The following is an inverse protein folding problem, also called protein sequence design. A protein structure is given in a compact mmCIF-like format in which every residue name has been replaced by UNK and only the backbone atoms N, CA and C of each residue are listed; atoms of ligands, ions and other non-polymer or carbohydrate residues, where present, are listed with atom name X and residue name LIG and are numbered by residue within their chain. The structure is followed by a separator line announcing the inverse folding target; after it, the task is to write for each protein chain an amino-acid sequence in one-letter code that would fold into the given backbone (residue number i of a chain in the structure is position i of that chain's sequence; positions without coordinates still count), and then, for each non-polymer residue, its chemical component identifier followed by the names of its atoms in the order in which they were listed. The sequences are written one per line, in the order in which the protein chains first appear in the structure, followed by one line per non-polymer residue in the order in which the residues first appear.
data_IF_939882486390
#
_entry.id   IF_939882486390
#
_cell.length_a   1.000
_cell.length_b   1.000
_cell.length_c   1.000
_cell.angle_alpha   90.00
_cell.angle_beta   90.00
_cell.angle_gamma   90.00
#
_symmetry.space_group_name_H-M   'P 1'
#
loop_
_entity.id
_entity.type
_entity.pdbx_description
1 polymer ?
#
# COMPACT_ATOMS: atom_id res chain seq x y z
N UNK A 1 13.83 3.79 3.90
CA UNK A 1 12.58 4.25 3.47
C UNK A 1 12.37 5.24 2.81
N UNK A 2 11.03 5.60 1.91
CA UNK A 2 10.53 7.01 1.67
C UNK A 2 10.45 7.97 2.17
N UNK A 3 11.29 8.91 2.38
CA UNK A 3 10.97 9.74 4.05
C UNK A 3 9.82 10.74 2.91
N UNK A 4 10.02 11.47 1.87
CA UNK A 4 8.92 12.25 1.54
C UNK A 4 8.92 12.13 -0.44
N UNK A 5 8.00 12.87 -0.42
CA UNK A 5 7.37 12.42 -2.23
C UNK A 5 7.14 14.05 -2.41
N UNK A 6 7.53 15.16 -3.33
CA UNK A 6 7.28 15.80 -4.15
C UNK A 6 6.70 15.90 -5.25
N UNK A 7 5.24 16.33 -5.90
CA UNK A 7 4.73 15.38 -7.31
C UNK A 7 4.61 17.22 -7.99
N UNK A 8 5.48 16.71 -9.27
CA UNK A 8 5.06 18.49 -9.76
C UNK A 8 4.42 18.27 -11.00
N UNK A 9 3.27 18.72 -11.76
CA UNK A 9 2.61 17.87 -13.07
C UNK A 9 2.63 16.35 -13.69
N UNK A 10 2.20 15.38 -12.73
CA UNK A 10 2.40 13.75 -13.23
C UNK A 10 0.66 13.73 -12.51
N UNK A 11 0.53 13.03 -14.25
CA UNK A 11 -0.72 12.70 -13.60
C UNK A 11 -2.11 13.70 -13.32
N UNK A 12 -2.88 12.89 -12.15
CA UNK A 12 -3.66 14.41 -11.66
C UNK A 12 -2.83 14.88 -10.54
N UNK A 13 -1.54 15.10 -10.68
CA UNK A 13 -1.35 15.48 -9.45
C UNK A 13 -0.57 16.85 -10.17
N UNK A 14 -0.45 17.77 -9.71
CA UNK A 14 0.42 19.50 -9.90
C UNK A 14 1.20 19.92 -9.04
N UNK A 15 0.92 19.90 -8.19
CA UNK A 15 2.30 20.23 -6.94
C UNK A 15 1.33 19.88 -5.51
N UNK A 16 1.82 18.75 -5.12
CA UNK A 16 1.79 17.60 -4.05
C UNK A 16 2.93 17.32 -3.52
N UNK A 17 3.04 17.85 -2.07
CA UNK A 17 4.15 16.90 -1.06
C UNK A 17 3.72 16.08 -0.04
N UNK A 18 4.38 15.06 0.21
CA UNK A 18 3.82 14.51 1.35
C UNK A 18 4.68 13.49 1.98
N UNK A 19 5.39 14.03 2.83
CA UNK A 19 6.35 13.13 4.04
C UNK A 19 5.26 11.44 4.01
N UNK A 20 6.26 10.71 4.31
CA UNK A 20 6.02 9.68 4.48
C UNK A 20 6.21 8.72 5.70
N UNK A 21 5.58 8.11 6.32
CA UNK A 21 5.70 7.52 7.58
C UNK A 21 5.70 6.07 7.29
N UNK A 22 5.94 5.24 8.13
CA UNK A 22 6.02 3.44 8.07
C UNK A 22 4.69 3.19 7.41
N UNK A 23 3.45 3.90 8.46
CA UNK A 23 2.40 3.40 8.10
C UNK A 23 1.47 4.39 7.73
N UNK A 24 0.87 4.66 6.34
CA UNK A 24 0.00 5.66 5.69
C UNK A 24 -1.03 5.05 4.93
N UNK A 25 -2.41 5.47 5.92
CA UNK A 25 -4.00 5.06 5.62
C UNK A 25 -4.18 6.52 4.91
N UNK A 26 -4.33 6.07 3.17
CA UNK A 26 -5.12 7.38 2.17
C UNK A 26 -6.43 7.08 1.88
N UNK A 27 -7.21 8.53 2.71
CA UNK A 27 -8.63 8.40 2.13
C UNK A 27 -8.87 9.49 1.23
N UNK A 28 -10.22 9.34 0.50
CA UNK A 28 -10.47 10.17 -0.30
C UNK A 28 -11.16 9.81 -1.16
N UNK A 29 -11.88 10.48 -2.18
CA UNK A 29 -12.90 9.95 -3.39
C UNK A 29 -12.70 9.48 -4.72
N UNK A 30 -13.33 8.89 -5.77
CA UNK A 30 -12.54 8.32 -6.65
C UNK A 30 -12.24 9.32 -7.43
N UNK A 31 -11.03 9.09 -7.99
CA UNK A 31 -10.04 10.03 -8.84
C UNK A 31 -9.32 10.91 -7.95
N UNK A 32 -9.26 11.17 -6.48
CA UNK A 32 -8.75 11.64 -5.87
C UNK A 32 -6.69 11.81 -6.15
N UNK A 33 -6.28 10.50 -6.89
CA UNK A 33 -4.70 10.83 -7.36
C UNK A 33 -4.51 9.39 -6.32
N UNK A 34 -5.07 8.72 -5.29
CA UNK A 34 -4.74 8.04 -4.24
C UNK A 34 -3.92 6.58 -5.54
N UNK A 35 -4.35 6.23 -6.28
CA UNK A 35 -3.34 5.12 -7.25
C UNK A 35 -2.68 5.85 -8.08
N UNK A 36 -2.76 7.64 -8.65
CA UNK A 36 -1.58 7.78 -8.77
C UNK A 36 -0.49 8.18 -8.35
N UNK A 37 -0.26 8.20 -6.65
CA UNK A 37 0.65 8.09 -5.99
C UNK A 37 1.11 7.12 -6.17
N UNK A 38 0.29 5.54 -6.00
CA UNK A 38 0.85 4.13 -5.70
C UNK A 38 1.85 4.06 -7.31
N UNK A 39 0.95 4.47 -8.18
CA UNK A 39 1.76 4.21 -9.63
C UNK A 39 2.86 4.79 -10.08
N UNK A 40 3.35 6.46 -9.19
CA UNK A 40 4.48 7.05 -9.16
C UNK A 40 5.72 6.03 -8.29
N UNK A 41 5.19 5.77 -7.20
CA UNK A 41 6.24 4.49 -6.56
C UNK A 41 6.68 2.98 -7.56
N UNK A 42 5.37 2.68 -8.16
CA UNK A 42 5.57 1.50 -9.13
C UNK A 42 6.33 1.92 -10.38
N UNK A 43 6.59 3.19 -10.52
CA UNK A 43 7.07 3.37 -11.49
C UNK A 43 8.56 3.52 -11.00
N UNK A 44 8.76 4.42 -10.23
CA UNK A 44 10.22 4.62 -9.58
C UNK A 44 10.86 3.74 -9.25
N UNK A 45 10.31 2.32 -8.92
CA UNK A 45 10.84 0.95 -8.77
C UNK A 45 11.00 0.40 -10.28
N UNK A 46 10.50 0.29 -11.32
CA UNK A 46 10.34 -0.02 -12.37
C UNK A 46 11.77 0.66 -12.92
N UNK A 47 11.73 1.77 -13.12
CA UNK A 47 12.74 2.90 -13.87
C UNK A 47 14.41 2.23 -12.89
N UNK A 48 14.29 2.26 -11.80
CA UNK A 48 15.79 2.06 -10.98
C UNK A 48 16.16 0.44 -11.34
N UNK A 49 15.30 -0.24 -12.27
CA UNK A 49 15.90 -1.74 -12.75
C UNK A 49 16.76 -1.34 -14.16
N UNK A 50 16.71 -0.29 -14.64
CA UNK A 50 17.45 0.25 -15.85
C UNK A 50 18.56 1.13 -15.35
N UNK A 51 19.47 1.01 -16.46
CA UNK A 51 20.50 2.09 -16.29
C UNK A 51 20.14 3.12 -16.15
N UNK A 52 20.86 4.14 -15.93
CA UNK A 52 20.42 5.99 -14.77
C UNK A 52 20.81 6.32 -16.48
N UNK A 53 20.28 7.38 -16.81
CA UNK A 53 20.49 7.89 -17.93
C UNK A 53 21.17 9.66 -17.68
N UNK A 54 22.68 10.02 -17.51
CA UNK A 54 22.54 11.32 -17.39
C UNK A 54 23.43 11.39 -16.25
N UNK A 55 24.81 12.36 -16.42
CA UNK A 55 25.63 12.66 -15.59
C UNK A 55 25.35 13.11 -14.61
N UNK A 56 25.33 12.91 -13.08
CA UNK A 56 24.74 14.03 -11.98
C UNK A 56 25.10 15.61 -12.14
N UNK A 57 25.84 15.66 -13.69
CA UNK A 57 26.62 17.16 -14.09
C UNK A 57 25.50 17.62 -14.82
N UNK A 58 24.59 16.52 -15.75
CA UNK A 58 23.24 17.45 -16.34
C UNK A 58 22.42 18.30 -15.66
N UNK A 59 22.33 19.52 -16.15
CA UNK A 59 21.35 20.68 -14.83
C UNK A 59 20.21 20.00 -15.49
N UNK A 60 19.34 19.61 -14.18
CA UNK A 60 17.93 19.63 -14.16
C UNK A 60 17.38 20.18 -15.17
N UNK A 61 17.24 19.09 -15.98
CA UNK A 61 16.10 19.66 -17.29
C UNK A 61 14.79 20.63 -17.26
N UNK A 62 14.86 21.63 -17.19
CA UNK A 62 14.01 22.26 -16.79
C UNK A 62 12.78 22.33 -17.62
N UNK A 63 12.09 21.71 -18.03
CA UNK A 63 10.92 20.97 -18.78
C UNK A 63 9.80 21.06 -18.16
N UNK A 64 8.97 21.91 -18.75
CA UNK A 64 7.72 22.11 -18.07
C UNK A 64 6.69 20.70 -18.14
N UNK A 65 7.44 19.61 -17.71
CA UNK A 65 6.64 18.18 -17.98
C UNK A 65 6.80 17.46 -16.52
N UNK A 66 6.06 16.45 -16.25
CA UNK A 66 6.17 15.59 -15.30
C UNK A 66 7.61 15.55 -13.99
N UNK A 67 7.65 15.74 -12.98
CA UNK A 67 8.95 15.61 -12.12
C UNK A 67 8.45 15.47 -10.58
N UNK A 68 9.06 14.21 -10.37
CA UNK A 68 8.79 13.64 -9.09
C UNK A 68 10.04 13.26 -8.22
N UNK A 69 10.22 14.05 -7.29
CA UNK A 69 11.19 14.27 -6.74
C UNK A 69 11.08 13.21 -4.87
N UNK A 70 11.94 12.17 -4.73
CA UNK A 70 12.12 11.37 -3.30
C UNK A 70 12.87 11.74 -3.15
N UNK A 71 12.68 11.88 -1.53
CA UNK A 71 13.80 11.80 -0.62
C UNK A 71 13.96 10.28 0.08
N UNK A 72 14.49 10.24 0.97
CA UNK A 72 14.70 8.40 1.96
C UNK A 72 15.20 8.94 3.12
N UNK A 73 15.37 8.39 4.06
CA UNK A 73 15.63 8.50 5.56
C UNK A 73 16.83 7.83 5.47
N UNK A 74 17.65 7.40 6.67
CA UNK A 74 18.73 6.95 6.72
C UNK A 74 18.84 5.11 5.94
N UNK A 75 19.35 4.85 5.39
CA UNK A 75 21.37 5.18 4.98
C UNK A 75 21.11 6.30 4.15
N UNK A 76 19.93 6.44 3.59
CA UNK A 76 19.39 6.54 1.83
C UNK A 76 19.77 8.63 1.87
N UNK A 77 19.41 8.90 2.92
CA UNK A 77 19.21 10.29 3.16
C UNK A 77 20.14 11.16 2.28
N UNK A 78 21.41 11.35 2.05
CA UNK A 78 22.02 11.56 1.12
C UNK A 78 21.78 11.96 -0.45
N UNK A 79 21.16 11.12 -0.50
CA UNK A 79 20.33 10.66 -2.28
C UNK A 79 19.59 11.57 -2.37
N UNK A 80 18.82 12.30 -3.62
CA UNK A 80 17.40 12.35 -4.01
C UNK A 80 17.19 12.13 -5.21
N UNK A 81 16.20 11.45 -5.45
CA UNK A 81 16.35 10.34 -6.53
C UNK A 81 15.03 11.33 -7.32
N UNK A 82 14.88 12.04 -8.54
CA UNK A 82 13.95 12.36 -9.54
C UNK A 82 13.51 11.74 -10.42
N UNK A 83 12.22 11.41 -10.75
CA UNK A 83 12.03 11.10 -12.08
C UNK A 83 11.69 12.20 -13.09
N UNK A 84 11.59 12.59 -14.33
CA UNK A 84 10.97 13.60 -15.29
C UNK A 84 10.67 12.79 -16.15
N UNK A 85 10.13 13.73 -16.93
CA UNK A 85 9.63 13.04 -18.23
C UNK A 85 9.19 14.33 -19.57
N UNK A 86 9.66 14.03 -21.08
CA UNK A 86 8.78 15.24 -21.26
C UNK A 86 7.61 15.64 -22.10
N UNK A 87 6.77 14.41 -21.35
CA UNK A 87 5.24 15.10 -21.41
C UNK A 87 4.43 14.86 -20.25
N UNK A 88 3.38 15.22 -19.73
CA UNK A 88 2.72 14.91 -18.97
C UNK A 88 2.43 13.94 -18.44
N UNK A 89 2.37 12.75 -19.51
CA UNK A 89 2.07 11.01 -19.20
C UNK A 89 3.24 10.33 -19.38
N UNK A 90 4.51 10.79 -19.78
CA UNK A 90 5.81 10.16 -18.98
C UNK A 90 6.47 10.67 -18.12
N UNK A 91 6.98 9.68 -17.63
CA UNK A 91 8.32 9.91 -16.46
C UNK A 91 9.10 8.53 -16.57
N UNK A 92 9.66 9.04 -18.00
CA UNK A 92 10.40 7.83 -18.27
C UNK A 92 12.03 8.08 -17.93
N UNK A 93 12.48 9.02 -17.10
CA UNK A 93 13.49 9.62 -17.13
C UNK A 93 13.71 9.53 -15.33
N UNK A 94 15.17 9.07 -14.88
CA UNK A 94 15.42 8.72 -13.04
C UNK A 94 16.79 9.18 -13.51
N UNK A 95 16.79 10.33 -12.46
CA UNK A 95 18.33 10.65 -12.07
C UNK A 95 18.43 10.35 -10.68
N UNK A 96 20.02 10.51 -10.53
CA UNK A 96 20.19 10.72 -8.90
C UNK A 96 20.95 11.70 -8.58
N UNK A 97 20.57 12.12 -7.57
CA UNK A 97 21.68 13.26 -7.25
C UNK A 97 22.08 13.18 -5.69
N UNK A 98 23.55 13.52 -5.47
CA UNK A 98 24.17 13.56 -3.89
C UNK A 98 23.65 15.23 -3.48
N UNK A 99 22.49 14.79 -2.08
CA UNK A 99 22.41 16.03 -1.23
C UNK A 99 23.39 16.64 -1.05
N UNK A 100 24.65 15.71 -0.13
CA UNK A 100 25.69 16.27 0.44
C UNK A 100 26.98 15.34 -0.23
N UNK A 101 27.94 16.31 -0.02
CA UNK A 101 29.75 15.51 -0.25
C UNK A 101 29.85 14.44 1.16
N UNK A 102 29.63 13.03 1.24
CA UNK A 102 30.14 12.19 1.89
C UNK A 102 30.13 10.69 2.08
N UNK A 103 29.73 10.35 3.29
CA UNK A 103 29.30 8.76 3.25
C UNK A 103 27.85 8.83 2.36
N UNK A 104 27.10 7.36 2.15
CA UNK A 104 26.40 7.11 1.48
C UNK A 104 25.86 8.20 0.08
N UNK A 105 26.63 9.35 -0.51
CA UNK A 105 26.36 10.37 -1.24
C UNK A 105 26.53 9.59 -3.12
N UNK A 106 27.03 8.28 -3.08
CA UNK A 106 26.87 7.55 -4.20
C UNK A 106 26.44 6.04 -3.32
N UNK A 107 25.80 5.81 -2.99
CA UNK A 107 24.89 4.46 -2.49
C UNK A 107 23.74 4.03 -3.14
N UNK A 108 23.95 4.09 -4.63
CA UNK A 108 22.34 4.31 -5.48
C UNK A 108 22.70 2.63 -5.46
N UNK A 109 23.34 1.81 -5.51
CA UNK A 109 23.31 -0.09 -5.47
C UNK A 109 22.63 -0.05 -4.23
N UNK A 110 22.98 0.38 -2.91
CA UNK A 110 21.78 0.04 -1.78
C UNK A 110 20.23 0.21 -2.24
N UNK A 111 19.81 1.60 -1.98
CA UNK A 111 18.95 2.31 -2.27
C UNK A 111 18.12 1.57 -3.50
N UNK A 112 19.23 0.94 -4.76
CA UNK A 112 17.86 0.64 -5.86
C UNK A 112 18.14 -0.76 -5.57
N UNK A 113 18.70 -1.60 -4.48
CA UNK A 113 18.06 -3.10 -3.79
C UNK A 113 17.01 -2.92 -3.46
N UNK A 114 16.63 -1.68 -2.20
CA UNK A 114 16.14 -1.60 -1.93
C UNK A 114 14.63 -1.20 -2.32
N UNK A 115 14.50 -0.53 -3.70
CA UNK A 115 13.54 -0.06 -4.56
C UNK A 115 13.08 -1.03 -5.16
N UNK A 116 14.21 -2.42 -6.09
CA UNK A 116 13.37 -3.31 -6.08
C UNK A 116 12.92 -4.11 -5.70
N UNK A 117 13.32 -4.13 -4.12
CA UNK A 117 11.78 -5.04 -3.33
C UNK A 117 10.34 -4.35 -3.09
N UNK A 118 9.89 -3.08 -3.57
CA UNK A 118 9.02 -2.50 -3.50
C UNK A 118 7.44 -3.00 -4.33
N UNK A 119 6.64 -3.01 -3.77
CA UNK A 119 5.15 -3.89 -4.27
C UNK A 119 3.88 -3.80 -3.91
N UNK A 120 3.30 -3.40 -5.00
CA UNK A 120 1.74 -3.27 -4.96
C UNK A 120 0.91 -4.34 -5.35
N UNK A 121 -0.39 -4.12 -4.38
CA UNK A 121 -1.11 -5.24 -4.51
C UNK A 121 -2.68 -4.61 -4.58
N UNK A 122 -3.31 -4.66 -5.77
CA UNK A 122 -4.60 -5.04 -6.04
C UNK A 122 -4.90 -6.25 -5.73
N UNK A 123 -6.11 -6.89 -4.26
CA UNK A 123 -6.25 -8.17 -4.67
C UNK A 123 -7.11 -8.51 -4.85
N UNK A 124 -7.36 -9.84 -5.89
CA UNK A 124 -8.48 -10.41 -6.81
C UNK A 124 -9.13 -11.42 -6.50
N UNK A 125 -10.18 -12.03 -5.53
CA UNK A 125 -10.56 -12.68 -4.60
C UNK A 125 -10.65 -14.35 -5.57
N UNK A 126 -10.72 -14.00 -6.87
CA UNK A 126 -10.70 -15.10 -7.55
C UNK A 126 -9.74 -15.57 -8.02
N UNK A 127 -8.64 -14.58 -8.09
CA UNK A 127 -7.07 -14.85 -8.10
C UNK A 127 -6.95 -15.55 -7.23
N UNK A 128 -6.80 -15.15 -6.16
CA UNK A 128 -5.98 -15.69 -4.45
C UNK A 128 -6.98 -17.07 -4.71
N UNK A 129 -8.41 -17.48 -4.48
CA UNK A 129 -8.69 -19.04 -4.90
C UNK A 129 -8.03 -19.89 -6.13
N UNK A 130 -7.52 -19.86 -7.05
CA UNK A 130 -6.96 -20.08 -8.35
C UNK A 130 -5.89 -21.02 -7.62
N UNK A 131 -5.74 -21.99 -8.83
CA UNK A 131 -4.43 -23.19 -8.26
C UNK A 131 -3.39 -22.06 -8.93
N UNK A 132 -2.19 -22.37 -8.55
CA UNK A 132 -0.93 -21.98 -9.40
C UNK A 132 0.32 -23.06 -9.30
N UNK A 133 1.04 -23.01 -10.16
CA UNK A 133 2.02 -23.91 -10.20
C UNK A 133 3.42 -23.70 -8.29
N UNK A 134 3.39 -24.94 -8.07
CA UNK A 134 4.30 -24.88 -7.10
C UNK A 134 5.37 -24.23 -7.03
N UNK A 135 6.07 -23.62 -7.91
CA UNK A 135 7.21 -23.22 -8.22
C UNK A 135 7.52 -21.67 -8.47
N UNK A 136 5.98 -21.07 -8.25
CA UNK A 136 5.75 -19.69 -8.59
C UNK A 136 5.17 -19.13 -6.79
N UNK A 137 5.81 -19.74 -6.20
CA UNK A 137 5.65 -19.58 -4.74
C UNK A 137 6.57 -18.54 -4.20
N UNK A 138 7.46 -18.15 -4.90
CA UNK A 138 8.53 -17.16 -4.45
C UNK A 138 8.79 -15.85 -3.70
N UNK A 139 7.32 -15.18 -4.48
CA UNK A 139 6.77 -14.04 -4.09
C UNK A 139 5.75 -13.87 -4.60
N UNK A 140 4.49 -13.29 -3.36
CA UNK A 140 3.28 -12.56 -4.08
C UNK A 140 2.80 -11.96 -4.92
N UNK A 141 2.43 -12.42 -6.09
CA UNK A 141 1.19 -11.88 -7.31
C UNK A 141 0.91 -10.45 -6.86
N UNK A 142 0.83 -9.41 -7.87
CA UNK A 142 0.32 -8.51 -7.25
C UNK A 142 -1.60 -8.56 -6.54
N UNK A 143 -2.61 -9.69 -7.53
CA UNK A 143 -3.50 -9.81 -7.78
C UNK A 143 -3.52 -10.97 -6.87
N UNK A 144 -2.90 -11.40 -6.32
CA UNK A 144 -2.59 -12.60 -5.30
C UNK A 144 -2.45 -14.28 -6.04
N UNK A 145 -2.73 -14.00 -7.24
CA UNK A 145 -3.02 -15.93 -8.22
C UNK A 145 -2.09 -16.66 -7.60
N UNK A 146 -1.03 -16.99 -6.82
CA UNK A 146 -0.15 -17.86 -6.65
C UNK A 146 -0.35 -17.92 -5.32
N UNK A 147 -1.33 -17.31 -4.27
CA UNK A 147 -1.48 -17.36 -2.66
C UNK A 147 -0.62 -18.39 -1.92
N UNK A 148 -1.49 -19.80 -3.24
CA UNK A 148 -1.65 -20.92 -2.30
C UNK A 148 -0.24 -21.81 -2.52
N UNK A 149 0.71 -21.37 -3.78
CA UNK A 149 2.12 -21.43 -4.35
C UNK A 149 3.27 -20.80 -2.65
N UNK A 150 2.49 -19.35 -2.47
CA UNK A 150 3.80 -18.65 -1.54
C UNK A 150 3.27 -19.43 -0.38
N UNK A 151 2.17 -19.66 -0.11
CA UNK A 151 1.75 -20.30 1.49
C UNK A 151 2.84 -21.56 1.68
N UNK A 152 2.52 -22.77 0.54
CA UNK A 152 3.13 -23.81 0.52
C UNK A 152 4.85 -23.96 0.27
N UNK A 153 5.46 -22.82 -0.25
CA UNK A 153 6.35 -22.31 -0.02
C UNK A 153 7.19 -22.33 1.33
N UNK A 154 6.08 -20.80 1.86
CA UNK A 154 6.75 -20.48 3.26
C UNK A 154 6.00 -22.03 4.27
N UNK A 155 5.62 -22.92 4.10
CA UNK A 155 5.70 -23.92 4.93
C UNK A 155 7.06 -24.63 4.85
N UNK A 156 7.27 -24.91 3.51
CA UNK A 156 8.49 -25.98 3.02
C UNK A 156 9.59 -24.95 3.81
N UNK A 157 9.98 -24.02 3.59
CA UNK A 157 10.79 -23.64 3.91
C UNK A 157 11.08 -22.44 5.07
N UNK A 158 10.00 -22.05 5.34
CA UNK A 158 10.18 -20.98 6.75
C UNK A 158 9.30 -22.03 7.83
N UNK A 159 8.98 -23.02 8.35
CA UNK A 159 7.88 -22.84 8.31
C UNK A 159 7.41 -22.90 10.07
N UNK A 160 8.55 -22.28 11.20
CA UNK A 160 8.02 -21.51 11.81
C UNK A 160 7.29 -20.04 11.77
N UNK A 161 7.27 -19.45 10.40
CA UNK A 161 6.74 -18.03 10.44
C UNK A 161 5.42 -19.04 10.05
N UNK A 162 5.60 -19.80 8.87
CA UNK A 162 4.12 -19.97 8.59
C UNK A 162 3.07 -21.17 9.89
N UNK A 163 3.69 -21.41 10.80
CA UNK A 163 2.93 -21.69 12.04
C UNK A 163 2.44 -20.55 12.82
N UNK A 164 3.29 -19.17 13.17
CA UNK A 164 2.75 -18.36 13.31
C UNK A 164 1.58 -17.28 12.87
N UNK A 165 1.96 -17.44 11.35
CA UNK A 165 0.92 -17.33 10.63
C UNK A 165 -0.51 -18.09 10.58
N UNK A 166 -0.89 -19.02 10.81
CA UNK A 166 -1.38 -20.08 10.83
C UNK A 166 -2.21 -19.57 12.53
N UNK A 167 -1.48 -19.78 13.39
CA UNK A 167 -2.03 -19.31 14.75
C UNK A 167 -2.98 -18.08 14.70
N UNK A 168 -2.28 -16.89 14.10
CA UNK A 168 -2.79 -15.95 14.15
C UNK A 168 -4.19 -15.79 12.88
N UNK A 169 -3.91 -16.50 11.95
CA UNK A 169 -5.19 -16.80 11.55
C UNK A 169 -6.66 -17.48 11.94
N UNK A 170 -5.90 -18.82 13.16
CA UNK A 170 -6.99 -19.32 14.04
C UNK A 170 -7.94 -18.81 14.86
N UNK A 171 -6.63 -17.55 15.74
CA UNK A 171 -6.81 -16.40 16.37
C UNK A 171 -8.12 -15.39 15.88
N UNK A 172 -7.97 -14.80 14.91
CA UNK A 172 -8.52 -14.11 14.01
C UNK A 172 -10.14 -14.53 12.98
N UNK A 173 -10.00 -15.89 12.98
CA UNK A 173 -10.95 -16.65 12.33
C UNK A 173 -11.43 -17.97 13.16
N UNK A 174 -11.28 -18.10 14.35
CA UNK A 174 -11.41 -19.32 14.99
C UNK A 174 -12.55 -20.72 14.47
N UNK A 175 -13.30 -20.38 13.51
CA UNK A 175 -14.08 -21.73 13.11
C UNK A 175 -12.92 -22.34 11.93
N UNK A 176 -12.04 -22.08 12.07
CA UNK A 176 -10.75 -22.73 11.43
C UNK A 176 -9.76 -23.14 12.11
N UNK A 177 -8.86 -24.44 12.44
CA UNK A 177 -7.94 -24.79 12.74
C UNK A 177 -6.63 -24.92 12.17
N UNK A 178 -6.73 -24.91 10.97
CA UNK A 178 -5.84 -25.53 9.80
C UNK A 178 -5.36 -24.81 8.77
N UNK A 179 -4.51 -24.50 7.84
CA UNK A 179 -4.65 -24.76 6.54
C UNK A 179 -3.64 -25.81 5.64
N UNK A 180 -4.27 -26.07 4.63
CA UNK A 180 -4.41 -27.29 4.04
C UNK A 180 -3.88 -26.95 2.61
N UNK A 181 -3.20 -27.95 1.86
CA UNK A 181 -2.96 -27.69 0.22
C UNK A 181 -3.67 -28.92 -0.49
N UNK A 182 -3.99 -29.04 -1.44
CA UNK A 182 -4.27 -29.86 -2.04
C UNK A 182 -3.49 -29.94 -3.76
N UNK A 183 -2.68 -31.00 -3.87
CA UNK A 183 -1.25 -30.80 -4.63
C UNK A 183 -1.87 -31.47 -6.29
N UNK A 184 -2.29 -30.60 -7.16
CA UNK A 184 -2.34 -31.52 -7.82
C UNK A 184 -0.94 -32.32 -8.60
N UNK A 185 -1.73 -33.36 -9.75
CA UNK A 185 -0.71 -34.16 -10.51
C UNK A 185 0.15 -33.72 -11.37
N UNK A 186 -0.24 -32.22 -11.92
CA UNK A 186 -0.03 -31.56 -12.74
C UNK A 186 1.17 -30.71 -12.42
N UNK A 187 1.31 -30.51 -10.82
CA UNK A 187 2.29 -29.83 -10.13
C UNK A 187 1.88 -28.33 -9.39
N UNK A 188 0.60 -28.04 -9.90
CA UNK A 188 -0.25 -26.79 -9.37
C UNK A 188 -0.74 -27.24 -8.13
N UNK A 189 -0.81 -26.05 -7.27
CA UNK A 189 -1.52 -26.52 -5.71
C UNK A 189 -2.45 -25.69 -5.46
N UNK A 190 -3.57 -25.46 -4.98
CA UNK A 190 -4.60 -25.07 -4.38
C UNK A 190 -4.60 -25.23 -2.72
N UNK A 191 -4.99 -23.71 -2.14
CA UNK A 191 -5.15 -23.54 -0.18
C UNK A 191 -6.46 -24.13 -0.26
N UNK A 192 -7.02 -24.51 1.20
CA UNK A 192 -8.22 -24.61 2.05
C UNK A 192 -8.33 -24.52 3.54
N UNK A 193 -9.06 -24.27 3.80
CA UNK A 193 -8.90 -24.12 5.43
C UNK A 193 -10.19 -25.47 5.78
N UNK A 194 -9.24 -25.88 7.51
CA UNK A 194 -9.92 -26.62 7.63
C UNK A 194 -10.70 -26.50 9.11
N UNK A 195 -12.11 -26.55 8.92
CA UNK A 195 -13.16 -26.37 9.58
C UNK A 195 -12.93 -27.21 11.19
N UNK A 196 -12.85 -26.53 12.29
CA UNK A 196 -12.37 -26.94 13.44
C UNK A 196 -13.84 -27.86 14.53
N UNK A 197 -14.88 -26.94 14.07
CA UNK A 197 -16.69 -28.13 14.34
C UNK A 197 -16.56 -29.52 13.66
N UNK A 198 -16.29 -29.24 12.25
CA UNK A 198 -16.87 -30.66 11.28
C UNK A 198 -15.92 -30.98 10.60
N UNK A 199 -14.49 -30.51 10.57
CA UNK A 199 -13.07 -31.58 10.16
C UNK A 199 -13.42 -31.22 8.58
N UNK A 200 -14.19 -30.51 8.18
CA UNK A 200 -14.22 -30.28 6.61
C UNK A 200 -13.17 -29.57 6.29
N UNK A 201 -12.34 -29.62 5.00
CA UNK A 201 -11.72 -29.01 4.43
C UNK A 201 -12.72 -28.07 3.57
N UNK A 202 -12.63 -26.45 3.23
CA UNK A 202 -13.49 -26.03 2.59
C UNK A 202 -12.67 -25.13 2.03
N UNK A 203 -12.21 -25.88 0.16
CA UNK A 203 -11.20 -25.12 -1.06
C UNK A 203 -11.23 -23.59 -0.60
N UNK A 204 -10.26 -23.22 -1.66
CA UNK A 204 -10.01 -21.69 -1.48
C UNK A 204 -11.50 -20.82 -2.26
N UNK A 205 -11.77 -21.52 -3.05
CA UNK A 205 -13.31 -21.33 -4.29
C UNK A 205 -14.32 -21.38 -3.62
N UNK A 206 -14.58 -21.88 -2.38
CA UNK A 206 -15.60 -21.77 -1.42
C UNK A 206 -15.59 -20.90 -0.09
N UNK A 207 -14.38 -20.20 -0.02
CA UNK A 207 -13.87 -18.97 1.27
C UNK A 207 -14.73 -18.15 0.62
N UNK A 208 -15.01 -17.07 1.77
CA UNK A 208 -15.24 -15.98 1.89
C UNK A 208 -14.27 -14.57 1.00
N UNK A 209 -14.14 -13.43 0.45
CA UNK A 209 -13.90 -12.95 -0.07
C UNK A 209 -12.89 -12.54 1.24
N UNK A 210 -13.28 -12.00 2.16
CA UNK A 210 -12.41 -11.30 3.32
C UNK A 210 -11.51 -12.35 3.88
N UNK A 211 -11.87 -13.71 3.35
CA UNK A 211 -10.77 -14.72 4.03
C UNK A 211 -9.74 -14.50 3.42
N UNK A 212 -9.70 -14.84 1.95
CA UNK A 212 -8.63 -14.58 0.90
C UNK A 212 -7.86 -13.44 1.09
N UNK A 213 -8.56 -12.36 1.22
CA UNK A 213 -7.73 -11.29 1.83
C UNK A 213 -7.00 -10.81 2.99
N UNK A 214 -7.23 -12.10 4.44
CA UNK A 214 -7.13 -11.90 5.41
C UNK A 214 -5.45 -12.93 5.41
N UNK A 215 -5.29 -14.17 4.26
CA UNK A 215 -5.03 -15.33 4.17
C UNK A 215 -3.63 -14.90 3.29
N UNK A 216 -3.98 -13.50 2.39
CA UNK A 216 -2.84 -12.98 1.50
C UNK A 216 -2.30 -11.71 2.55
N UNK A 217 -2.15 -10.77 3.18
CA UNK A 217 -1.83 -10.06 3.61
C UNK A 217 -1.63 -10.44 4.86
N UNK A 218 -1.61 -11.73 5.87
CA UNK A 218 -0.97 -12.71 6.81
C UNK A 218 0.47 -13.68 5.72
N UNK A 219 0.39 -13.30 4.67
CA UNK A 219 1.32 -14.18 3.51
C UNK A 219 2.48 -13.12 3.56
N UNK A 220 1.95 -11.60 3.59
CA UNK A 220 3.10 -10.64 3.28
C UNK A 220 3.77 -10.37 4.86
N UNK A 221 2.56 -10.39 5.81
CA UNK A 221 3.32 -9.90 7.57
C UNK A 221 3.89 -10.81 8.01
N UNK A 222 3.81 -12.21 7.64
CA UNK A 222 4.95 -13.05 8.44
C UNK A 222 5.71 -13.55 7.36
N UNK A 223 6.06 -13.13 5.93
CA UNK A 223 6.86 -13.53 5.38
C UNK A 223 8.46 -13.08 5.11
N UNK A 224 9.21 -14.05 5.98
CA UNK A 224 11.06 -13.85 6.41
C UNK A 224 11.39 -12.47 6.02
N UNK A 225 11.27 -12.70 4.96
CA UNK A 225 12.10 -11.48 3.80
C UNK A 225 10.85 -10.38 3.33
N UNK A 226 10.28 -9.72 4.05
CA UNK A 226 9.16 -8.71 3.38
C UNK A 226 9.51 -7.63 2.64
N UNK A 227 8.79 -7.33 1.29
CA UNK A 227 9.30 -6.28 0.52
C UNK A 227 9.56 -4.93 1.22
N UNK A 228 10.50 -3.99 0.80
CA UNK A 228 10.65 -2.83 1.38
C UNK A 228 9.56 -1.56 1.68
N UNK A 229 9.01 -1.79 1.08
CA UNK A 229 7.63 -1.41 0.56
C UNK A 229 5.98 -1.80 -0.09
N UNK A 230 5.40 -1.59 0.75
CA UNK A 230 3.82 -2.26 0.47
C UNK A 230 2.96 -1.98 0.18
N UNK A 231 2.35 -1.26 -1.13
CA UNK A 231 0.80 -0.48 -1.25
C UNK A 231 -0.29 -1.55 -1.34
N UNK A 232 -0.98 -1.43 -0.58
CA UNK A 232 -2.59 -2.09 -1.03
C UNK A 232 -3.49 -0.99 -1.11
N UNK A 233 -4.10 -1.59 -2.33
CA UNK A 233 -5.70 -0.45 -2.43
C UNK A 233 -6.72 -1.06 -1.95
N UNK A 234 -7.48 -0.55 -1.54
CA UNK A 234 -8.86 -0.71 -0.88
C UNK A 234 -8.58 -1.76 0.63
N UNK A 235 -7.84 -1.62 0.70
CA UNK A 235 -7.49 -2.48 2.37
C UNK A 235 -8.67 -3.22 3.28
N UNK A 236 -9.72 -2.31 3.11
CA UNK A 236 -11.02 -2.62 4.20
C UNK A 236 -12.25 -3.12 2.84
N UNK A 237 -11.61 -3.75 1.59
CA UNK A 237 -12.77 -4.45 0.75
C UNK A 237 -12.65 -6.14 1.29
N UNK A 238 -14.37 -5.89 1.06
CA UNK A 238 -14.64 -7.55 1.56
C UNK A 238 -14.84 -8.10 2.84
N UNK A 239 -14.08 -7.30 3.90
CA UNK A 239 -14.10 -7.83 5.62
C UNK A 239 -15.59 -7.00 5.74
N UNK A 240 -15.78 -7.63 7.06
CA UNK A 240 -16.97 -6.81 8.17
C UNK A 240 -16.36 -6.45 9.03
N UNK A 241 -16.92 -5.13 9.15
CA UNK A 241 -16.54 -3.89 9.87
C UNK A 241 -15.68 -4.27 11.07
N UNK A 242 -15.77 -5.31 11.65
CA UNK A 242 -15.63 -6.15 12.97
C UNK A 242 -13.85 -6.29 12.93
N UNK A 243 -13.61 -7.04 11.30
CA UNK A 243 -12.29 -7.60 11.21
C UNK A 243 -11.03 -6.65 11.06
N UNK A 244 -11.87 -5.00 10.62
CA UNK A 244 -10.94 -4.08 10.03
C UNK A 244 -9.71 -3.66 11.02
N UNK A 245 -9.84 -3.73 12.47
CA UNK A 245 -8.50 -3.92 13.82
C UNK A 245 -7.71 -4.68 13.00
N UNK A 246 -8.16 -6.21 13.22
CA UNK A 246 -7.49 -7.34 12.47
C UNK A 246 -6.19 -6.76 11.46
N UNK A 247 -7.32 -6.34 10.66
CA UNK A 247 -6.35 -6.57 9.30
C UNK A 247 -5.39 -4.67 9.44
N UNK A 248 -5.55 -3.95 10.28
CA UNK A 248 -4.79 -2.61 10.68
C UNK A 248 -3.53 -3.08 11.45
N UNK A 249 -3.72 -4.02 12.56
CA UNK A 249 -2.76 -4.79 13.17
C UNK A 249 -1.57 -5.62 12.80
N UNK A 250 -2.74 -6.60 11.58
CA UNK A 250 -1.34 -6.91 10.62
C UNK A 250 -0.39 -6.58 9.63
N UNK A 251 -1.16 -5.39 9.34
CA UNK A 251 -0.21 -4.59 8.46
C UNK A 251 0.91 -3.39 9.49
N UNK A 252 0.57 -2.99 10.83
CA UNK A 252 1.26 -2.45 12.00
C UNK A 252 2.35 -3.68 12.10
N UNK A 253 2.29 -5.07 11.98
CA UNK A 253 3.23 -6.06 12.43
C UNK A 253 4.16 -5.74 11.11
N UNK A 254 4.12 -4.95 9.89
CA UNK A 254 4.90 -5.03 8.96
C UNK A 254 5.83 -3.68 8.91
N UNK A 255 4.96 -1.97 9.67
CA UNK A 255 5.69 -1.34 9.33
C UNK A 255 6.13 -1.35 10.62
N UNK A 256 5.74 -1.61 11.93
CA UNK A 256 6.69 -1.78 13.62
C UNK A 256 6.59 -3.02 13.97
N UNK A 257 7.55 -3.69 12.91
CA UNK A 257 8.42 -4.77 13.59
C UNK A 257 8.41 -4.80 15.29
N UNK A 258 9.36 -3.68 15.70
CA UNK A 258 10.08 -3.79 16.52
C UNK A 258 8.41 -3.39 18.07
N UNK A 259 8.11 -2.81 17.88
CA UNK A 259 6.59 -2.74 18.42
C UNK A 259 5.81 -3.94 19.15
N UNK A 260 5.94 -5.38 17.87
CA UNK A 260 5.52 -6.47 17.82
C UNK A 260 6.77 -7.66 18.46
N UNK A 261 8.31 -6.80 18.95
CA UNK A 261 9.26 -7.90 18.81
C UNK A 261 9.94 -8.60 18.20
N UNK A 262 9.56 -7.96 16.77
CA UNK A 262 10.44 -8.57 15.72
C UNK A 262 11.67 -7.88 15.51
N UNK A 263 13.01 -8.19 15.38
CA UNK A 263 13.87 -8.05 15.23
C UNK A 263 14.22 -7.80 13.50
N UNK A 264 13.52 -7.12 12.60
CA UNK A 264 13.30 -6.98 11.08
C UNK A 264 13.34 -5.74 11.08
N UNK A 265 13.97 -5.14 9.31
CA UNK A 265 13.94 -4.08 9.37
C UNK A 265 12.18 -3.72 8.94
N UNK A 266 11.58 -2.25 9.64
CA UNK A 266 10.71 -2.08 9.02
C UNK A 266 9.95 -1.90 7.39
N UNK A 267 9.02 -2.22 6.81
CA UNK A 267 8.35 -2.12 5.70
C UNK A 267 7.11 -1.16 5.81
N UNK A 268 7.59 -0.10 4.64
CA UNK A 268 6.83 0.72 5.10
C UNK A 268 5.31 0.71 3.75
N UNK A 269 4.47 1.05 4.52
CA UNK A 269 3.35 0.73 4.16
C UNK A 269 2.23 2.11 3.67
N UNK A 270 1.54 1.36 2.51
CA UNK A 270 1.18 2.60 1.98
C UNK A 270 -0.29 2.07 1.58
N UNK A 271 -1.66 2.56 2.41
CA UNK A 271 -2.78 1.42 2.61
C UNK A 271 -3.70 2.49 1.58
N UNK A 272 -4.82 2.11 0.97
CA UNK A 272 -5.67 3.26 0.86
C UNK A 272 -7.15 2.36 1.22
N UNK A 273 -8.10 3.13 1.28
CA UNK A 273 -9.20 3.00 2.00
C UNK A 273 -11.00 3.88 1.94
N UNK A 274 -11.70 3.35 1.85
CA UNK A 274 -12.78 3.97 1.78
C UNK A 274 -13.97 4.28 2.80
N UNK A 275 -13.25 3.20 3.97
CA UNK A 275 -14.07 2.52 4.72
C UNK A 275 -14.53 3.90 6.07
N UNK A 276 -15.10 4.07 6.54
CA UNK A 276 -15.31 5.48 7.51
C UNK A 276 -15.34 4.61 9.38
N UNK A 277 -14.99 2.99 9.16
CA UNK A 277 -15.19 1.85 10.35
C UNK A 277 -13.15 1.80 10.35
N UNK A 278 -12.26 2.04 8.78
CA UNK A 278 -11.26 1.68 9.11
C UNK A 278 -10.74 3.16 9.97
N UNK A 279 -11.43 3.76 9.18
CA UNK A 279 -10.63 5.44 9.41
C UNK A 279 -10.65 6.23 10.99
N UNK A 280 -11.69 5.20 11.51
CA UNK A 280 -11.84 5.50 13.34
C UNK A 280 -10.91 4.64 13.91
N UNK A 281 -10.63 3.51 13.53
CA UNK A 281 -9.33 2.98 14.26
C UNK A 281 -8.29 3.89 14.27
N UNK A 282 -8.04 4.93 13.36
CA UNK A 282 -6.72 5.92 13.37
C UNK A 282 -7.30 6.98 14.03
N UNK A 283 -7.91 7.19 15.14
CA UNK A 283 -8.25 8.52 16.04
C UNK A 283 -6.71 9.24 16.93
N UNK A 284 -5.89 7.54 17.80
CA UNK A 284 -5.50 7.85 18.51
C UNK A 284 -3.49 8.03 17.26
N UNK A 285 -3.54 8.28 16.28
CA UNK A 285 -2.58 8.10 15.29
C UNK A 285 -2.93 8.87 13.64
N UNK A 286 -3.90 10.03 14.16
CA UNK A 286 -4.28 10.98 13.10
C UNK A 286 -2.66 11.25 12.02
N UNK A 287 -1.68 11.51 12.53
CA UNK A 287 -0.81 11.64 11.47
C UNK A 287 -0.71 10.31 10.38
N UNK A 288 -1.06 9.33 10.92
CA UNK A 288 -0.65 8.50 9.55
C UNK A 288 -1.94 8.10 9.04
N UNK A 289 -3.14 9.20 9.10
CA UNK A 289 -3.93 9.44 8.05
C UNK A 289 -2.81 10.63 7.35
N UNK A 290 -4.16 10.47 5.54
CA UNK A 290 -3.39 11.35 4.70
C UNK A 290 -4.63 11.56 3.94
N UNK A 291 -5.25 12.52 3.93
CA UNK A 291 -6.64 13.26 3.02
C UNK A 291 -6.05 13.28 1.74
N UNK A 292 -6.50 12.60 0.97
CA UNK A 292 -6.38 12.78 -0.66
C UNK A 292 -7.74 13.69 -0.75
N UNK A 293 -7.50 14.90 -1.78
CA UNK A 293 -9.11 15.87 -1.83
C UNK A 293 -8.67 15.93 -3.36
N UNK A 294 -9.82 16.14 -3.97
CA UNK A 294 -9.59 16.80 -5.65
C UNK A 294 -10.31 17.96 -5.91
N UNK A 295 -9.22 18.75 -6.51
CA UNK A 295 -9.88 20.35 -6.27
C UNK A 295 -9.66 20.70 -7.85
N UNK A 296 -10.70 20.34 -8.65
CA UNK A 296 -11.04 20.27 -10.04
C UNK A 296 -10.29 19.50 -10.60
N UNK A 297 -9.51 19.83 -11.45
CA UNK A 297 -8.48 18.60 -12.08
C UNK A 297 -7.55 18.17 -11.30
N UNK A 298 -6.96 18.65 -10.18
CA UNK A 298 -6.33 18.43 -9.35
C UNK A 298 -6.58 17.36 -8.24
N UNK A 299 -5.18 17.02 -7.66
CA UNK A 299 -5.08 16.66 -6.25
C UNK A 299 -4.11 17.27 -5.27
N UNK A 300 -4.91 17.26 -4.34
CA UNK A 300 -4.40 17.91 -3.18
C UNK A 300 -4.00 16.45 -1.85
N UNK A 301 -2.52 16.19 -1.39
CA UNK A 301 -2.64 15.90 0.01
C UNK A 301 -2.25 16.31 1.03
N UNK A 302 -2.81 16.05 2.11
CA UNK A 302 -2.35 16.81 3.52
C UNK A 302 -2.40 15.87 4.48
N UNK A 303 -1.52 15.32 5.77
CA UNK A 303 -2.27 14.66 6.86
C UNK A 303 -3.28 14.73 7.66
N UNK A 304 -4.03 14.28 8.45
CA UNK A 304 -4.50 14.85 9.12
C UNK A 304 -4.47 15.49 10.67
N UNK A 305 -3.09 15.24 10.93
CA UNK A 305 -2.48 15.74 12.17
C UNK A 305 -2.07 17.15 11.74
N UNK A 306 -2.52 17.89 10.05
CA UNK A 306 -1.80 18.74 10.04
C UNK A 306 -2.69 19.94 10.28
N UNK A 307 -4.30 19.05 10.52
CA UNK A 307 -5.61 20.37 11.20
C UNK A 307 -5.59 21.16 12.26
N UNK A 308 -5.58 22.68 12.37
CA UNK A 308 -5.53 23.48 13.37
C UNK A 308 -6.92 22.85 14.27
N UNK A 309 -7.82 21.94 13.82
CA UNK A 309 -8.81 21.88 15.04
C UNK A 309 -9.20 20.53 15.15
N UNK A 310 -8.28 19.63 14.76
CA UNK A 310 -8.50 18.30 14.80
C UNK A 310 -8.66 18.09 16.20
N UNK A 311 -8.12 18.49 17.27
CA UNK A 311 -8.14 18.24 18.58
C UNK A 311 -9.69 18.46 18.99
N UNK A 312 -10.29 19.53 19.08
CA UNK A 312 -11.82 19.59 19.08
C UNK A 312 -12.63 18.53 18.47
N UNK A 313 -12.28 18.59 17.31
CA UNK A 313 -13.15 17.17 16.48
C UNK A 313 -13.14 15.86 16.97
N UNK A 314 -11.96 15.29 17.66
CA UNK A 314 -12.24 13.79 17.89
C UNK A 314 -12.55 14.25 19.69
N UNK A 315 -13.00 15.21 20.13
CA UNK A 315 -13.76 15.27 21.36
C UNK A 315 -15.16 15.19 20.77
N UNK A 316 -15.77 15.92 19.37
CA UNK A 316 -17.34 15.95 19.04
C UNK A 316 -17.90 14.52 18.53
N UNK A 317 -17.31 13.38 17.86
CA UNK A 317 -17.41 12.31 17.26
C UNK A 317 -16.30 11.08 16.91
N UNK A 318 -16.56 10.76 16.34
CA UNK A 318 -15.54 9.55 15.24
C UNK A 318 -15.39 10.12 14.25
N UNK A 319 -14.00 9.98 13.64
CA UNK A 319 -13.44 10.27 12.31
C UNK A 319 -14.15 9.37 10.98
N UNK A 320 -15.08 8.32 11.22
CA UNK A 320 -15.72 7.86 10.44
C UNK A 320 -17.06 9.06 10.01
N UNK A 321 -18.06 9.11 11.12
CA UNK A 321 -18.87 9.88 10.88
C UNK A 321 -18.21 11.59 10.37
N UNK A 322 -17.53 12.17 11.11
CA UNK A 322 -17.01 13.27 10.23
C UNK A 322 -16.48 13.62 9.05
N UNK A 323 -15.92 12.71 8.60
CA UNK A 323 -15.58 12.24 6.92
C UNK A 323 -16.84 11.80 6.62
N UNK A 324 -17.70 11.19 6.81
CA UNK A 324 -19.02 11.21 5.75
C UNK A 324 -19.36 12.63 5.64
N UNK A 325 -19.57 12.89 7.10
CA UNK A 325 -20.08 14.08 6.99
C UNK A 325 -19.59 15.13 5.71
N UNK A 326 -18.18 14.88 5.38
CA UNK A 326 -17.79 16.42 4.53
C UNK A 326 -16.64 16.78 5.40
N UNK A 327 -16.71 17.00 7.01
CA UNK A 327 -15.89 17.97 7.99
C UNK A 327 -14.81 17.71 7.46
N UNK A 328 -14.04 16.46 7.34
CA UNK A 328 -12.15 16.28 7.53
C UNK A 328 -11.83 16.68 6.22
N UNK A 329 -12.95 17.18 4.97
CA UNK A 329 -12.47 17.28 3.57
C UNK A 329 -12.15 15.84 3.03
N UNK A 330 -11.86 15.28 1.56
CA UNK A 330 -11.11 14.23 1.10
C UNK A 330 -12.54 13.97 0.39
N UNK A 331 -13.53 14.55 0.54
CA UNK A 331 -14.78 13.75 0.09
C UNK A 331 -15.67 13.94 -1.29
N UNK A 332 -16.10 13.61 -2.35
CA UNK A 332 -17.05 14.28 -3.63
C UNK A 332 -17.18 15.27 -3.16
N UNK A 333 -16.86 16.45 -4.28
CA UNK A 333 -17.91 17.46 -4.78
C UNK A 333 -19.16 17.08 -4.99
N UNK A 334 -20.16 17.72 -4.27
CA UNK A 334 -20.96 17.92 -5.15
C UNK A 334 -20.91 19.17 -6.25
N UNK A 335 -21.42 18.56 -7.95
CA UNK A 335 -21.79 19.92 -8.37
C UNK A 335 -22.90 20.32 -8.30
N UNK A 336 -22.50 21.54 -7.99
CA UNK A 336 -23.57 22.65 -7.75
C UNK A 336 -24.92 22.55 -9.02
N UNK A 337 -26.02 22.73 -9.17
CA UNK A 337 -26.54 22.55 -10.33
C UNK A 337 -26.77 23.76 -11.02
N UNK A 338 -26.19 23.80 -12.57
CA UNK A 338 -25.85 24.64 -12.88
C UNK A 338 -27.01 25.74 -13.32
N UNK A 339 -26.86 27.21 -13.51
CA UNK A 339 -28.24 27.74 -13.48
C UNK A 339 -29.30 27.33 -14.58
N UNK A 340 -30.23 27.01 -13.92
CA UNK A 340 -31.25 26.25 -14.78
C UNK A 340 -31.76 27.34 -15.79
N UNK A 341 -31.30 26.79 -16.88
CA UNK A 341 -31.56 27.57 -17.95
C UNK A 341 -33.29 28.49 -17.98
N UNK A 342 -33.82 29.74 -17.61
CA UNK A 342 -34.59 30.19 -17.72
C UNK A 342 -35.17 30.04 -19.30
N UNK A 343 -35.84 29.39 -19.05
CA UNK A 343 -36.70 29.38 -20.80
C UNK A 343 -37.24 30.70 -20.93
N UNK A 344 -36.84 31.24 -21.68
CA UNK A 344 -37.35 32.75 -22.28
C UNK A 344 -38.53 32.18 -22.88
N UNK A 345 -39.62 32.62 -22.47
CA UNK A 345 -41.08 33.15 -23.07
C UNK A 345 -41.04 34.28 -24.33
#
# INVERSE_FOLDING_TARGET
MISSVAIRNFRALRNARLDLLPFNLIIGPNGSGKTSLIDGLMRLRALARLPLRGNADEEREAQGGPEVTFHFTPPHDALEVVMSGATAASCDLLQVFPLATGEGADDWAGLRAQLARMRSYVFDHRALASRSPSRDGGELMSNGANLAAVLATMQMHSPAAFGELRAELCRILPEYDDVRWDIGRDGTVSVGLHLAETGELIPADHLSQGTLYLLAILALAFEPTPPSVVCVEEIDRGFHPRLLREVRDVLYRLSHPESQGLGRAPVQVIATSHSPYLLDLFKEHPEEVVVSEKEGAFARFWRLSERGDLGELLEEGSLGDMWFAGILGGVPQEKEPGPSGAAEK
#
